data_IF_144336106100
#
_entry.id   IF_144336106100
#
_cell.length_a   1.000
_cell.length_b   1.000
_cell.length_c   1.000
_cell.angle_alpha   90.00
_cell.angle_beta   90.00
_cell.angle_gamma   90.00
#
_symmetry.space_group_name_H-M   'P 1'
#
loop_
_entity.id
_entity.type
_entity.pdbx_description
1 polymer ?
#
# COMPACT_ATOMS: atom_id res chain seq x y z
N UNK A 1 29.30 27.45 19.61
CA UNK A 1 29.39 27.40 18.57
C UNK A 1 29.43 25.58 18.20
N UNK A 2 28.33 24.77 17.87
CA UNK A 2 27.55 25.28 17.18
C UNK A 2 26.24 24.85 17.16
N UNK A 3 24.87 25.46 17.26
CA UNK A 3 23.31 25.05 16.87
C UNK A 3 23.41 24.42 15.53
N UNK A 4 22.65 23.68 15.45
CA UNK A 4 21.68 23.05 14.78
C UNK A 4 20.27 22.57 15.33
N UNK A 5 19.36 23.47 14.73
CA UNK A 5 17.94 22.48 15.31
C UNK A 5 17.86 21.29 14.41
N UNK A 6 17.03 20.30 14.71
CA UNK A 6 16.34 19.23 13.84
C UNK A 6 15.54 19.13 14.53
N UNK A 7 13.93 19.60 14.40
CA UNK A 7 12.55 19.36 14.72
C UNK A 7 12.01 18.22 13.83
N UNK A 8 12.42 17.04 13.99
CA UNK A 8 11.70 15.46 13.57
C UNK A 8 10.61 14.85 14.82
N UNK A 9 9.54 14.85 13.99
CA UNK A 9 8.45 14.64 14.50
C UNK A 9 8.14 12.85 15.25
N UNK A 10 7.77 13.54 16.41
CA UNK A 10 7.26 12.17 17.39
C UNK A 10 6.92 11.46 16.17
N UNK A 11 7.47 10.13 15.53
CA UNK A 11 6.32 9.24 15.49
C UNK A 11 6.37 8.14 16.49
N UNK A 12 5.12 7.15 16.69
CA UNK A 12 4.25 6.87 18.27
C UNK A 12 5.47 5.16 18.19
N UNK A 13 6.10 5.40 19.51
CA UNK A 13 6.87 4.17 19.76
C UNK A 13 6.26 2.81 19.66
N UNK A 14 7.11 1.97 18.56
CA UNK A 14 7.05 0.68 19.37
C UNK A 14 6.61 -0.13 20.44
N UNK A 15 5.60 0.23 21.34
CA UNK A 15 5.49 -0.62 22.57
C UNK A 15 4.24 -0.17 23.06
N UNK A 16 3.51 -0.93 22.10
CA UNK A 16 1.44 -1.38 22.56
C UNK A 16 1.40 -2.41 21.19
N UNK A 17 1.98 -3.20 21.13
CA UNK A 17 1.39 -4.41 21.22
C UNK A 17 0.52 -5.06 22.26
N UNK A 18 -0.95 -4.55 22.76
CA UNK A 18 -1.70 -5.56 23.17
C UNK A 18 -2.71 -5.13 22.64
N UNK A 19 -3.83 -6.09 22.11
CA UNK A 19 -5.35 -6.51 22.39
C UNK A 19 -6.19 -5.17 21.06
N UNK A 20 -5.74 -5.95 19.64
CA UNK A 20 -6.49 -5.70 18.58
C UNK A 20 -5.78 -5.80 17.14
N UNK A 21 -6.71 -5.99 16.02
CA UNK A 21 -6.40 -6.53 14.65
C UNK A 21 -5.44 -5.43 13.83
N UNK A 22 -5.06 -4.49 14.55
CA UNK A 22 -4.00 -3.47 13.85
C UNK A 22 -2.55 -4.18 12.78
N UNK A 23 -3.20 -3.93 11.70
CA UNK A 23 -2.27 -4.25 10.78
C UNK A 23 -1.33 -2.76 10.17
N UNK A 24 -0.30 -2.45 10.66
CA UNK A 24 0.19 -1.39 10.20
C UNK A 24 0.29 -1.03 8.93
N UNK A 25 0.34 0.10 7.81
CA UNK A 25 1.01 0.46 6.08
C UNK A 25 2.10 -0.02 6.92
N UNK A 26 2.93 -0.22 5.81
CA UNK A 26 4.21 -0.65 5.85
C UNK A 26 5.11 0.96 5.38
N UNK A 27 6.05 0.73 6.12
CA UNK A 27 7.31 2.11 6.07
C UNK A 27 8.27 1.90 5.73
N UNK A 28 9.15 2.40 5.38
CA UNK A 28 10.49 2.72 5.05
C UNK A 28 11.48 2.97 6.79
N UNK A 29 12.50 2.14 6.87
CA UNK A 29 13.69 2.88 7.98
C UNK A 29 12.83 1.99 9.53
N UNK A 30 11.50 1.54 9.66
CA UNK A 30 10.79 0.47 10.52
C UNK A 30 11.54 -0.97 10.18
N UNK A 31 11.96 -1.07 11.89
CA UNK A 31 12.06 -2.75 12.18
C UNK A 31 10.64 -3.33 12.31
N UNK A 32 11.10 -4.80 11.27
CA UNK A 32 10.26 -5.59 11.58
C UNK A 32 10.47 -6.80 12.14
N UNK A 33 9.70 -7.79 12.95
CA UNK A 33 10.32 -8.76 13.52
C UNK A 33 9.98 -10.27 12.28
N UNK A 34 10.35 -11.63 12.90
CA UNK A 34 9.09 -12.53 12.19
C UNK A 34 7.81 -12.37 12.65
N UNK A 35 7.00 -13.10 11.51
CA UNK A 35 5.24 -12.94 11.71
C UNK A 35 4.98 -11.32 12.14
N UNK A 36 5.86 -10.45 12.08
CA UNK A 36 4.64 -8.98 12.06
C UNK A 36 4.04 -8.80 11.09
N UNK A 37 3.19 -8.24 11.05
CA UNK A 37 1.97 -8.28 9.60
C UNK A 37 1.92 -6.44 9.38
N UNK A 38 2.51 -6.09 8.29
CA UNK A 38 1.94 -4.70 7.29
C UNK A 38 0.72 -4.77 6.08
N UNK A 39 0.49 -3.58 6.15
CA UNK A 39 -0.54 -3.43 4.99
C UNK A 39 0.31 -2.74 4.24
N UNK A 40 0.39 -3.53 2.82
CA UNK A 40 1.11 -2.08 1.51
C UNK A 40 0.04 -2.94 -0.23
N UNK A 41 -0.50 -1.85 0.21
CA UNK A 41 -1.32 -1.06 -1.22
C UNK A 41 -2.68 -1.75 -0.12
N UNK A 42 -2.90 -2.56 -0.60
CA UNK A 42 -4.31 -3.48 -0.13
C UNK A 42 -3.97 -4.57 0.10
N UNK A 43 -2.91 -5.33 0.04
CA UNK A 43 -2.41 -6.48 0.43
C UNK A 43 -1.82 -6.55 1.75
N UNK A 44 -2.31 -7.69 2.98
CA UNK A 44 -1.02 -7.33 3.86
C UNK A 44 -0.01 -8.46 3.78
N UNK A 45 1.02 -8.19 4.21
CA UNK A 45 1.97 -9.11 4.14
C UNK A 45 3.06 -9.28 5.70
N UNK A 46 3.05 -10.80 5.61
CA UNK A 46 3.98 -10.84 7.17
C UNK A 46 5.49 -11.35 7.19
N UNK A 47 5.90 -10.45 7.47
CA UNK A 47 7.73 -10.52 7.70
C UNK A 47 8.09 -12.22 7.84
N UNK A 48 8.59 -12.74 6.83
CA UNK A 48 9.11 -14.38 6.78
C UNK A 48 11.08 -13.95 7.92
N UNK A 49 11.09 -12.64 7.57
CA UNK A 49 12.52 -12.68 8.58
C UNK A 49 12.90 -11.05 9.28
N UNK A 50 13.25 -11.65 10.28
CA UNK A 50 13.63 -10.20 10.72
C UNK A 50 14.35 -8.93 9.79
N UNK A 51 14.31 -8.05 9.63
CA UNK A 51 15.37 -7.39 9.52
C UNK A 51 14.64 -5.36 9.39
N UNK A 52 15.42 -4.77 9.05
CA UNK A 52 14.85 -3.06 9.00
C UNK A 52 14.49 -2.78 7.26
N UNK A 53 13.24 -2.16 7.12
CA UNK A 53 12.54 -2.25 6.41
C UNK A 53 13.32 -0.90 5.19
N UNK A 54 13.47 -0.81 3.92
CA UNK A 54 14.16 -0.17 2.80
C UNK A 54 13.88 0.20 1.67
N UNK A 55 13.67 1.24 0.90
CA UNK A 55 12.57 1.35 -0.07
C UNK A 55 13.00 0.56 -1.41
N UNK A 56 14.07 -0.45 -1.35
CA UNK A 56 14.05 -1.33 -2.30
C UNK A 56 13.64 -3.12 -2.08
N UNK A 57 13.05 -2.97 -0.46
CA UNK A 57 12.32 -3.99 -0.22
C UNK A 57 11.06 -4.13 0.31
N UNK A 58 10.37 -3.20 -0.51
CA UNK A 58 9.33 -3.45 -0.75
C UNK A 58 8.54 -4.89 -0.59
N UNK A 59 7.54 -4.67 -0.26
CA UNK A 59 6.65 -6.14 0.24
C UNK A 59 6.53 -7.21 -1.09
N UNK A 60 5.84 -6.92 -1.97
CA UNK A 60 5.75 -7.67 -3.23
C UNK A 60 6.89 -8.00 -3.91
N UNK A 61 7.96 -6.84 -3.92
CA UNK A 61 9.15 -7.50 -4.94
C UNK A 61 10.59 -8.63 -3.73
N UNK A 62 10.51 -8.07 -2.42
CA UNK A 62 11.02 -9.49 -1.96
C UNK A 62 9.99 -10.45 -1.32
N UNK A 63 9.76 -11.63 -1.82
CA UNK A 63 9.39 -12.39 -1.15
C UNK A 63 10.02 -13.23 -0.21
N UNK A 64 11.58 -13.30 0.06
CA UNK A 64 12.00 -13.78 0.69
C UNK A 64 11.90 -13.47 2.05
N UNK A 65 11.99 -11.98 2.28
CA UNK A 65 11.76 -11.32 3.28
C UNK A 65 9.88 -11.07 3.91
N UNK A 66 9.15 -10.73 3.01
CA UNK A 66 7.58 -11.21 2.98
C UNK A 66 6.55 -12.01 2.15
N UNK A 67 5.68 -12.35 3.32
CA UNK A 67 4.67 -13.30 2.66
C UNK A 67 3.25 -12.56 2.33
N UNK A 68 2.57 -12.90 1.69
CA UNK A 68 1.30 -11.83 1.28
C UNK A 68 0.53 -13.19 2.21
N UNK A 69 -0.21 -12.84 3.13
CA UNK A 69 -1.38 -12.84 4.04
C UNK A 69 -2.69 -12.96 3.66
N UNK A 70 -3.45 -11.85 2.98
CA UNK A 70 -4.44 -11.59 2.89
C UNK A 70 -4.60 -10.39 2.46
N UNK A 71 -5.72 -9.74 2.14
CA UNK A 71 -6.48 -8.13 1.44
C UNK A 71 -7.02 -7.77 2.59
N UNK A 72 -6.94 -6.10 2.87
CA UNK A 72 -7.14 -5.19 4.10
C UNK A 72 -9.01 -5.28 3.24
N UNK A 73 -9.48 -5.69 2.17
CA UNK A 73 -10.39 -5.66 2.00
C UNK A 73 -10.74 -7.16 1.47
N UNK A 74 -11.61 -7.81 2.52
CA UNK A 74 -11.62 -9.23 2.18
C UNK A 74 -13.08 -9.31 1.40
N UNK A 75 -13.10 -10.39 0.26
CA UNK A 75 -14.28 -10.25 -0.57
C UNK A 75 -14.21 -8.95 -1.76
N UNK A 76 -13.06 -8.45 -2.07
CA UNK A 76 -13.08 -7.46 -3.11
C UNK A 76 -11.86 -7.91 -3.56
N UNK A 77 -12.11 -7.98 -5.45
CA UNK A 77 -10.86 -8.16 -6.63
C UNK A 77 -9.46 -7.33 -5.47
N UNK A 78 -8.52 -8.03 -5.66
CA UNK A 78 -7.05 -7.14 -5.43
C UNK A 78 -7.21 -5.86 -6.37
N UNK A 79 -6.58 -5.01 -5.82
CA UNK A 79 -6.11 -4.01 -6.78
C UNK A 79 -4.87 -4.35 -7.44
N UNK A 80 -5.15 -3.99 -8.83
CA UNK A 80 -3.58 -4.20 -9.61
C UNK A 80 -3.10 -2.83 -10.08
N UNK A 81 -2.03 -2.96 -10.67
CA UNK A 81 -1.58 -1.46 -10.89
C UNK A 81 -2.51 -0.72 -12.01
N UNK A 82 -2.67 0.05 -12.59
CA UNK A 82 -3.71 0.63 -13.61
C UNK A 82 -2.41 0.83 -14.77
N UNK A 83 -3.09 0.45 -15.66
CA UNK A 83 -2.53 -0.28 -17.40
C UNK A 83 -3.43 0.40 -18.24
N UNK A 84 -2.45 0.81 -19.38
CA UNK A 84 -3.71 1.38 -20.52
C UNK A 84 -3.70 0.67 -21.24
N UNK A 85 -4.79 0.42 -22.28
CA UNK A 85 -5.46 -0.68 -23.04
C UNK A 85 -6.17 -1.77 -22.47
N UNK A 86 -6.44 -1.45 -20.97
CA UNK A 86 -7.23 -2.53 -20.28
C UNK A 86 -8.67 -2.54 -20.11
N UNK A 87 -8.84 -3.23 -20.35
CA UNK A 87 -10.88 -3.11 -19.82
C UNK A 87 -11.07 -3.54 -18.60
N UNK A 88 -11.69 -2.11 -18.01
CA UNK A 88 -11.76 -1.96 -16.54
C UNK A 88 -13.77 -2.25 -16.53
N UNK A 89 -14.18 -3.03 -15.15
CA UNK A 89 -15.69 -2.87 -15.06
C UNK A 89 -16.12 -1.97 -14.01
N UNK A 90 -16.78 -1.72 -13.83
CA UNK A 90 -17.59 -1.12 -12.69
C UNK A 90 -16.76 -1.68 -11.48
N UNK A 91 -16.64 -0.74 -10.43
CA UNK A 91 -16.26 -1.66 -9.11
C UNK A 91 -14.61 -2.06 -8.82
N UNK A 92 -14.09 -1.68 -10.30
CA UNK A 92 -12.23 -2.77 -10.53
C UNK A 92 -11.53 -1.40 -9.64
N UNK A 93 -10.90 -1.84 -9.18
CA UNK A 93 -9.68 -1.16 -8.64
C UNK A 93 -8.07 -1.13 -8.74
N UNK A 94 -7.89 -0.03 -8.52
CA UNK A 94 -6.39 -0.02 -9.59
C UNK A 94 -5.89 1.19 -8.82
N UNK A 95 -4.20 0.93 -8.52
CA UNK A 95 -3.20 1.64 -7.92
C UNK A 95 -2.17 2.68 -9.09
N UNK A 96 -2.67 4.17 -9.29
CA UNK A 96 -1.97 4.55 -9.80
C UNK A 96 -1.11 5.71 -8.65
N UNK A 97 -0.27 6.41 -9.18
CA UNK A 97 0.85 7.18 -8.80
C UNK A 97 0.94 6.88 -6.53
N UNK A 98 0.75 5.37 -6.08
CA UNK A 98 0.92 5.44 -4.62
C UNK A 98 -0.70 5.67 -4.26
N UNK A 99 -1.74 5.95 -4.82
CA UNK A 99 -3.59 6.37 -4.66
C UNK A 99 -3.93 4.96 -5.45
N UNK A 100 -4.97 4.47 -4.76
CA UNK A 100 -5.83 3.40 -5.18
C UNK A 100 -7.40 4.24 -5.52
N UNK A 101 -7.70 3.66 -6.95
CA UNK A 101 -8.60 4.38 -7.41
C UNK A 101 -10.32 3.41 -7.76
N UNK A 102 -11.03 3.34 -8.38
CA UNK A 102 -12.58 2.55 -8.29
C UNK A 102 -12.94 3.16 -9.74
N UNK A 103 -12.83 2.15 -10.19
CA UNK A 103 -13.97 2.30 -11.92
C UNK A 103 -15.02 2.94 -11.29
N UNK A 104 -15.69 3.87 -11.83
CA UNK A 104 -16.79 3.63 -11.42
C UNK A 104 -17.89 3.94 -12.92
N UNK A 105 -17.25 3.79 -13.72
CA UNK A 105 -18.32 3.59 -15.09
C UNK A 105 -17.20 2.29 -15.82
N UNK A 106 -17.39 1.30 -16.42
CA UNK A 106 -16.86 0.63 -17.21
C UNK A 106 -16.56 1.24 -18.50
N UNK A 107 -15.15 0.68 -18.70
CA UNK A 107 -14.37 1.30 -19.96
C UNK A 107 -13.21 1.00 -19.97
N UNK A 108 -13.03 1.44 -21.82
CA UNK A 108 -11.24 0.50 -22.15
C UNK A 108 -10.32 1.44 -21.37
N UNK A 109 -9.48 1.15 -20.80
CA UNK A 109 -8.35 2.80 -20.22
C UNK A 109 -7.48 2.96 -21.50
N UNK A 110 -7.30 4.27 -21.61
CA UNK A 110 -6.11 5.06 -22.56
C UNK A 110 -5.10 6.42 -21.80
N UNK A 111 -4.18 6.01 -22.48
CA UNK A 111 -3.22 6.78 -22.19
C UNK A 111 -3.76 8.33 -21.37
N UNK A 112 -4.57 9.06 -21.77
CA UNK A 112 -5.17 10.20 -21.22
C UNK A 112 -5.92 9.65 -20.21
N UNK A 113 -6.70 8.69 -20.19
CA UNK A 113 -7.81 8.54 -19.20
C UNK A 113 -7.20 8.05 -18.03
N UNK A 114 -6.08 8.73 -17.36
CA UNK A 114 -5.50 7.76 -16.29
C UNK A 114 -6.34 8.30 -14.63
N UNK A 115 -6.41 7.52 -13.71
CA UNK A 115 -7.21 7.96 -12.79
C UNK A 115 -6.66 9.03 -11.74
N UNK A 116 -5.84 10.09 -11.76
CA UNK A 116 -6.05 10.70 -11.57
C UNK A 116 -6.72 12.16 -12.15
N UNK A 117 -6.91 12.01 -13.18
CA UNK A 117 -7.34 13.21 -14.56
C UNK A 117 -8.59 12.54 -15.15
N UNK A 118 -9.17 11.75 -14.83
CA UNK A 118 -10.43 11.76 -15.09
C UNK A 118 -11.48 11.21 -13.63
N UNK A 119 -12.11 11.80 -12.78
CA UNK A 119 -12.56 11.96 -12.12
C UNK A 119 -14.36 11.44 -12.38
N UNK A 120 -14.53 11.04 -13.48
CA UNK A 120 -16.16 10.84 -14.25
C UNK A 120 -15.96 9.52 -14.41
N UNK A 121 -14.68 9.01 -14.37
CA UNK A 121 -14.14 7.28 -14.76
C UNK A 121 -13.92 6.49 -13.49
N UNK A 122 -13.27 7.34 -12.67
CA UNK A 122 -12.46 6.76 -11.77
C UNK A 122 -12.53 7.90 -10.28
N UNK A 123 -12.73 6.92 -8.71
CA UNK A 123 -12.67 7.51 -7.83
C UNK A 123 -11.77 7.11 -6.86
N UNK A 124 -11.27 8.29 -6.74
CA UNK A 124 -10.01 7.67 -5.24
C UNK A 124 -10.42 7.33 -3.93
N UNK A 125 -10.03 6.14 -3.65
CA UNK A 125 -10.65 5.04 -2.69
C UNK A 125 -9.33 5.46 -1.55
N UNK A 126 -9.61 6.07 -0.64
CA UNK A 126 -9.14 6.94 0.65
C UNK A 126 -7.87 5.72 1.38
#
# INVERSE_FOLDING_TARGET
MAETLSRDTAQPSSHEASQGHWIPTWHTDQWYNVGDRCEFWDSIYQCNKAHKSQSDWEPPLVPDLWKKTGSTHPGLPEAKRWMPGHAYGMGDRVYYHWKLYQCIQPHNSQPDWEPNRYPALWKLVR
#
